data_IF_829295271469
#
_entry.id   IF_829295271469
#
_cell.length_a   1.000
_cell.length_b   1.000
_cell.length_c   1.000
_cell.angle_alpha   90.00
_cell.angle_beta   90.00
_cell.angle_gamma   90.00
#
_symmetry.space_group_name_H-M   'P 1'
#
loop_
_entity.id
_entity.type
_entity.pdbx_description
1 polymer ?
#
# COMPACT_ATOMS: atom_id res chain seq x y z
N UNK A 1 5.95 3.15 -13.41
CA UNK A 1 7.19 3.33 -12.67
C UNK A 1 6.64 5.26 -11.74
N UNK A 2 6.50 5.96 -12.40
CA UNK A 2 6.11 7.44 -11.79
C UNK A 2 5.17 7.57 -10.98
N UNK A 3 4.12 6.70 -11.39
CA UNK A 3 2.69 6.20 -10.53
C UNK A 3 2.73 5.99 -9.69
N UNK A 4 4.09 5.24 -9.09
CA UNK A 4 4.46 4.23 -7.89
C UNK A 4 4.97 5.53 -7.21
N UNK A 5 5.63 6.39 -6.76
CA UNK A 5 6.12 7.49 -6.42
C UNK A 5 4.82 8.66 -5.66
N UNK A 6 3.80 8.89 -6.66
CA UNK A 6 2.73 9.37 -6.30
C UNK A 6 1.90 8.73 -5.14
N UNK A 7 1.97 7.52 -5.51
CA UNK A 7 1.02 6.91 -4.82
C UNK A 7 1.84 6.39 -3.26
N UNK A 8 3.06 6.66 -3.10
CA UNK A 8 4.20 6.74 -2.01
C UNK A 8 3.57 8.09 -1.26
N UNK A 9 3.77 9.40 -1.89
CA UNK A 9 3.67 10.30 -1.57
C UNK A 9 2.35 10.76 -0.73
N UNK A 10 1.43 9.81 -1.93
CA UNK A 10 -0.38 9.97 -0.86
C UNK A 10 -0.34 9.52 0.13
N UNK A 11 0.12 8.38 0.28
CA UNK A 11 0.26 7.58 1.26
C UNK A 11 0.76 7.86 2.70
N UNK A 12 1.98 8.85 2.76
CA UNK A 12 2.43 9.97 3.88
C UNK A 12 1.72 10.69 4.14
N UNK A 13 1.19 11.65 3.25
CA UNK A 13 0.38 12.14 3.29
C UNK A 13 -1.25 12.02 3.99
N UNK A 14 -1.69 10.66 3.60
CA UNK A 14 -2.67 10.12 4.45
C UNK A 14 -2.73 9.80 5.17
N UNK A 15 -2.22 9.25 5.79
CA UNK A 15 -1.63 8.84 7.31
C UNK A 15 -2.17 10.10 8.14
N UNK A 16 -0.77 11.30 7.88
CA UNK A 16 -1.05 12.23 8.94
C UNK A 16 -2.50 12.94 9.44
N UNK A 17 -3.59 12.45 8.24
CA UNK A 17 -4.84 13.05 8.29
C UNK A 17 -5.08 12.33 9.76
N UNK A 18 -5.12 11.00 9.52
CA UNK A 18 -5.96 9.84 10.66
C UNK A 18 -5.32 10.14 11.91
N UNK A 19 -4.02 10.05 11.63
CA UNK A 19 -3.02 10.18 12.98
C UNK A 19 -3.61 11.90 14.02
N UNK A 20 -3.62 12.56 13.48
CA UNK A 20 -4.38 14.09 13.65
C UNK A 20 -6.28 13.98 14.04
N UNK A 21 -6.42 12.91 13.49
CA UNK A 21 -8.22 12.69 14.07
C UNK A 21 -8.40 11.65 15.14
N UNK A 22 -7.07 10.67 15.34
CA UNK A 22 -7.08 9.76 16.55
C UNK A 22 -6.09 10.05 18.11
N UNK A 23 -5.60 11.41 17.70
CA UNK A 23 -5.25 12.14 18.56
C UNK A 23 -3.47 11.12 19.41
N UNK A 24 -3.40 10.30 18.42
CA UNK A 24 -1.80 9.30 18.33
C UNK A 24 -1.24 10.40 18.42
N UNK A 25 -0.19 11.30 19.45
CA UNK A 25 0.88 11.66 19.62
C UNK A 25 2.49 11.00 19.07
N UNK A 26 3.24 11.78 18.87
CA UNK A 26 4.44 11.16 18.10
C UNK A 26 5.27 10.52 19.72
N UNK A 27 6.18 9.88 19.87
CA UNK A 27 6.72 8.86 18.96
C UNK A 27 5.76 7.69 18.28
N UNK A 28 4.90 7.65 19.07
CA UNK A 28 4.02 6.74 18.70
C UNK A 28 3.42 5.87 17.58
N UNK A 29 3.63 4.69 17.56
CA UNK A 29 3.49 4.53 15.12
C UNK A 29 1.69 3.96 15.43
N UNK A 30 1.31 3.61 16.66
CA UNK A 30 -0.08 2.92 16.31
C UNK A 30 -0.84 3.35 17.60
N UNK A 31 -2.39 3.37 17.86
CA UNK A 31 -3.45 3.42 18.69
C UNK A 31 -2.91 2.01 19.96
N UNK A 32 -2.81 1.69 20.73
CA UNK A 32 -2.55 0.59 21.29
C UNK A 32 -3.72 0.02 21.38
N UNK A 33 -4.05 -1.21 22.21
CA UNK A 33 -5.00 -2.31 21.82
C UNK A 33 -5.88 -0.98 23.23
N UNK A 34 -4.85 -0.87 24.72
CA UNK A 34 -5.77 -0.27 25.65
C UNK A 34 -6.20 0.66 25.26
N UNK A 35 -5.77 1.68 24.69
CA UNK A 35 -6.16 2.65 24.03
C UNK A 35 -7.42 2.82 23.14
N UNK A 36 -7.70 1.91 22.04
CA UNK A 36 -8.71 1.69 21.61
C UNK A 36 -10.00 0.90 22.25
N UNK A 37 -9.48 -0.05 23.35
CA UNK A 37 -10.85 -0.67 24.16
C UNK A 37 -11.16 0.50 25.19
N UNK A 38 -10.57 1.06 25.69
CA UNK A 38 -10.98 1.91 26.74
C UNK A 38 -11.67 3.25 25.61
N UNK A 39 -12.09 3.70 24.93
CA UNK A 39 -11.69 4.91 24.21
C UNK A 39 -13.40 4.99 23.77
N UNK A 40 -13.94 6.12 23.62
CA UNK A 40 -15.53 6.07 23.29
C UNK A 40 -15.78 5.59 22.06
N UNK A 41 -16.57 5.39 21.49
CA UNK A 41 -17.17 4.57 19.86
C UNK A 41 -16.27 5.65 19.00
N UNK A 42 -16.86 6.71 19.29
CA UNK A 42 -16.44 8.37 18.23
C UNK A 42 -14.91 7.88 18.28
N UNK A 43 -14.00 8.17 19.21
CA UNK A 43 -12.38 8.02 19.23
C UNK A 43 -11.91 6.69 18.76
N UNK A 44 -12.47 5.36 19.46
CA UNK A 44 -12.49 3.98 18.78
C UNK A 44 -11.62 3.98 17.58
N UNK A 45 -12.96 4.54 16.98
CA UNK A 45 -12.97 4.41 15.52
C UNK A 45 -11.76 5.06 14.69
N UNK A 46 -12.11 6.45 15.37
CA UNK A 46 -10.44 7.29 14.42
C UNK A 46 -9.25 6.57 14.97
N UNK A 47 -9.00 5.58 15.58
CA UNK A 47 -7.88 5.04 16.60
C UNK A 47 -7.73 4.25 15.20
N UNK A 48 -8.69 3.05 15.08
CA UNK A 48 -8.94 1.98 14.47
C UNK A 48 -8.43 2.28 12.58
N UNK A 49 -9.28 3.30 12.35
CA UNK A 49 -8.82 3.74 11.25
C UNK A 49 -7.49 4.16 10.81
N UNK A 50 -7.05 5.16 12.03
CA UNK A 50 -5.17 5.50 11.93
C UNK A 50 -4.76 4.39 12.17
N UNK A 51 -4.73 3.36 12.39
CA UNK A 51 -3.83 1.80 12.67
C UNK A 51 -4.19 1.53 11.32
N UNK A 52 -5.08 1.74 10.75
CA UNK A 52 -5.56 0.76 9.37
C UNK A 52 -4.66 1.49 8.09
N UNK A 53 -4.78 2.58 8.45
CA UNK A 53 -3.97 3.66 7.18
C UNK A 53 -2.81 3.72 7.29
N UNK A 54 -2.18 3.29 9.06
CA UNK A 54 -0.57 2.91 9.02
C UNK A 54 -0.31 1.74 8.63
N UNK A 55 -0.72 1.06 8.45
CA UNK A 55 -0.28 -0.42 8.14
C UNK A 55 -0.45 -0.66 6.74
N UNK A 56 -1.89 0.30 5.84
CA UNK A 56 -1.37 -0.24 4.53
C UNK A 56 0.02 1.26 4.29
N UNK A 57 0.11 1.90 4.45
CA UNK A 57 1.57 2.55 4.49
C UNK A 57 2.67 1.76 4.24
N UNK A 58 2.49 1.27 5.73
CA UNK A 58 4.13 -0.12 6.09
C UNK A 58 4.14 -0.25 4.40
N UNK A 59 2.49 -1.11 4.74
CA UNK A 59 3.16 -2.64 4.02
C UNK A 59 3.09 -1.88 1.92
N UNK A 60 2.91 -0.65 2.05
CA UNK A 60 3.24 -0.12 0.43
C UNK A 60 4.67 0.19 0.67
N UNK A 61 5.31 0.67 1.94
CA UNK A 61 7.01 0.34 1.54
C UNK A 61 7.17 -0.50 1.76
N UNK A 62 7.15 -1.86 2.42
CA UNK A 62 7.42 -3.10 2.51
C UNK A 62 7.68 -3.89 0.93
N UNK A 63 6.43 -3.21 0.19
CA UNK A 63 6.36 -4.19 -1.39
C UNK A 63 7.05 -2.71 -2.63
N UNK A 64 7.23 -1.78 -2.10
CA UNK A 64 7.72 -0.78 -3.20
C UNK A 64 8.97 -1.17 -3.79
N UNK A 65 9.68 -1.35 -3.34
CA UNK A 65 11.38 -1.61 -3.54
C UNK A 65 11.26 -2.91 -4.59
N UNK A 66 10.65 -3.88 -4.20
CA UNK A 66 10.52 -5.38 -5.39
C UNK A 66 9.89 -4.99 -6.69
N UNK A 67 8.44 -3.90 -6.12
CA UNK A 67 7.94 -3.35 -7.40
C UNK A 67 8.57 -2.35 -8.38
N UNK A 68 9.34 -1.56 -7.86
CA UNK A 68 10.29 -0.48 -8.64
C UNK A 68 11.38 -1.43 -9.12
N UNK A 69 12.06 -2.31 -8.94
CA UNK A 69 13.13 -2.92 -9.32
C UNK A 69 12.85 -4.40 -10.37
N UNK A 70 11.39 -4.93 -10.02
CA UNK A 70 10.65 -5.34 -11.29
C UNK A 70 10.47 -4.72 -12.55
N UNK A 71 9.89 -3.35 -12.07
CA UNK A 71 9.52 -3.08 -13.23
C UNK A 71 9.87 -1.92 -14.14
N UNK A 72 11.77 -1.81 -13.15
CA UNK A 72 12.75 -1.34 -13.89
C UNK A 72 13.31 -2.41 -15.08
N UNK A 73 13.30 -3.31 -14.43
CA UNK A 73 14.05 -4.52 -15.25
C UNK A 73 13.39 -5.13 -17.03
N UNK A 74 11.84 -5.58 -16.06
CA UNK A 74 11.02 -5.55 -17.41
C UNK A 74 10.45 -4.28 -18.05
N UNK A 75 10.98 -2.70 -18.25
CA UNK A 75 10.95 -2.12 -18.81
C UNK A 75 11.93 -2.32 -20.00
N UNK A 76 13.12 -2.38 -19.56
CA UNK A 76 14.24 -2.60 -20.25
C UNK A 76 14.11 -2.92 -21.55
N UNK A 77 12.88 -4.37 -21.66
CA UNK A 77 12.67 -4.62 -23.15
C UNK A 77 10.98 -4.96 -23.49
N UNK A 78 10.44 -4.80 -22.31
CA UNK A 78 8.71 -4.75 -22.15
C UNK A 78 8.28 -3.74 -21.63
N UNK A 79 8.72 -2.65 -22.16
CA UNK A 79 7.91 -1.12 -21.69
C UNK A 79 6.56 -0.89 -21.41
N UNK A 80 5.85 -1.08 -22.80
CA UNK A 80 4.40 -1.14 -22.33
C UNK A 80 3.93 -2.18 -21.38
N UNK A 81 4.30 -3.59 -21.31
CA UNK A 81 4.21 -4.40 -20.04
C UNK A 81 4.35 -3.98 -18.60
N UNK A 82 5.63 -3.07 -18.12
CA UNK A 82 5.70 -2.91 -16.96
C UNK A 82 5.39 -1.52 -16.87
N UNK A 83 4.49 -0.14 -17.95
CA UNK A 83 3.67 0.48 -17.94
C UNK A 83 2.06 0.32 -17.06
N UNK A 84 1.94 -0.95 -18.02
CA UNK A 84 0.35 -1.41 -17.75
C UNK A 84 0.29 -2.23 -16.46
N UNK A 85 1.15 -2.92 -16.02
CA UNK A 85 1.47 -3.53 -14.90
C UNK A 85 1.54 -2.78 -13.50
N UNK A 86 2.49 -1.77 -13.53
CA UNK A 86 2.53 -0.41 -13.00
C UNK A 86 1.78 0.08 -12.31
N UNK A 87 0.44 0.47 -13.60
CA UNK A 87 -0.35 0.99 -13.68
C UNK A 87 -1.49 0.48 -12.69
N UNK A 88 -1.98 -1.02 -13.27
CA UNK A 88 -2.28 -1.77 -12.31
C UNK A 88 -2.23 -2.06 -10.61
N UNK A 89 -1.17 -2.50 -10.45
CA UNK A 89 -0.20 -1.94 -9.17
C UNK A 89 -0.66 -1.23 -8.40
N UNK A 90 -0.53 0.36 -8.71
CA UNK A 90 -0.33 1.77 -8.34
C UNK A 90 -1.64 1.72 -7.87
N UNK A 91 -3.06 1.80 -9.10
CA UNK A 91 -4.06 1.80 -8.65
C UNK A 91 -4.81 1.14 -7.56
N UNK A 92 -4.36 -0.24 -7.70
CA UNK A 92 -4.64 -1.35 -6.64
C UNK A 92 -4.04 -0.80 -4.83
N UNK A 93 -3.08 -0.29 -5.00
CA UNK A 93 -2.46 -0.15 -4.05
C UNK A 93 -3.47 1.48 -3.04
N UNK A 94 -4.16 1.91 -4.06
CA UNK A 94 -5.29 3.26 -3.56
C UNK A 94 -6.13 2.73 -3.06
N UNK A 95 -6.58 1.63 -4.20
CA UNK A 95 -7.91 0.90 -3.35
C UNK A 95 -7.77 0.28 -2.11
N UNK A 96 -7.00 -0.88 -1.95
CA UNK A 96 -6.76 -1.28 -0.71
C UNK A 96 -6.35 -0.19 0.73
N UNK A 97 -5.18 1.06 0.33
CA UNK A 97 -5.30 1.61 1.19
C UNK A 97 -6.59 2.19 1.51
N UNK A 98 -7.76 2.69 0.88
CA UNK A 98 -8.77 2.99 0.88
C UNK A 98 -10.12 2.07 1.97
N UNK A 99 -9.99 0.86 1.29
CA UNK A 99 -10.94 -0.46 1.81
C UNK A 99 -10.14 -0.72 2.95
N UNK A 100 -9.07 -0.56 3.24
CA UNK A 100 -8.09 -1.14 4.87
C UNK A 100 -8.63 -0.16 5.61
N UNK A 101 -8.82 1.32 5.28
CA UNK A 101 -9.06 2.73 6.10
C UNK A 101 -10.41 2.34 6.69
N UNK A 102 -11.42 2.26 6.09
CA UNK A 102 -12.74 2.27 5.65
C UNK A 102 -13.72 1.37 6.52
N UNK A 103 -12.67 -0.14 6.55
CA UNK A 103 -13.07 -1.05 7.69
C UNK A 103 -12.34 -1.48 8.36
N UNK A 104 -11.79 -0.54 9.21
CA UNK A 104 -10.56 -0.81 10.52
C UNK A 104 -11.57 -1.25 11.90
N UNK A 105 -12.85 -0.57 11.54
CA UNK A 105 -13.86 -1.16 12.65
C UNK A 105 -13.99 -3.08 12.22
N UNK A 106 -13.99 -3.29 11.42
CA UNK A 106 -14.05 -4.62 10.95
C UNK A 106 -13.19 -5.38 10.65
N UNK A 107 -11.93 -5.07 11.34
CA UNK A 107 -10.23 -5.73 10.79
C UNK A 107 -9.63 -5.29 9.95
N UNK A 108 -10.61 -4.49 9.35
CA UNK A 108 -9.55 -4.03 8.08
C UNK A 108 -10.33 -5.21 6.58
N UNK A 109 -11.32 -5.63 6.66
CA UNK A 109 -11.54 -6.44 5.41
C UNK A 109 -11.64 -5.76 4.22
N UNK A 110 -11.87 -4.48 3.70
CA UNK A 110 -11.44 -3.81 3.13
C UNK A 110 -10.73 -3.83 2.20
N UNK A 111 -9.67 -4.17 2.73
CA UNK A 111 -7.91 -4.09 1.91
C UNK A 111 -7.92 -5.16 0.81
N UNK A 112 -8.70 -6.43 0.89
CA UNK A 112 -9.21 -7.01 0.16
C UNK A 112 -9.29 -7.13 -1.37
N UNK A 113 -10.14 -5.41 -1.29
CA UNK A 113 -10.85 -4.91 -3.19
C UNK A 113 -9.80 -4.60 -3.53
N UNK A 114 -8.40 -4.15 -2.80
CA UNK A 114 -7.20 -3.79 -3.67
C UNK A 114 -6.36 -5.15 -4.10
N UNK A 115 -7.06 -6.48 -3.69
CA UNK A 115 -5.88 -7.67 -3.89
C UNK A 115 -5.39 -7.87 -5.36
N UNK A 116 -5.74 -7.24 -6.09
CA UNK A 116 -4.82 -7.09 -7.68
C UNK A 116 -3.81 -7.08 -7.98
N UNK A 117 -3.06 -5.27 -6.67
CA UNK A 117 -1.74 -5.32 -6.61
C UNK A 117 -0.67 -6.76 -7.04
N UNK A 118 -1.46 -7.65 -5.80
CA UNK A 118 -0.30 -8.71 -5.39
C UNK A 118 -0.54 -10.06 -6.73
N UNK A 119 -1.45 -9.69 -7.48
CA UNK A 119 -1.14 -10.32 -8.87
C UNK A 119 -0.39 -9.54 -9.72
N UNK A 120 -0.52 -8.20 -9.91
CA UNK A 120 0.26 -7.65 -10.79
C UNK A 120 1.87 -7.70 -10.50
N UNK A 121 2.25 -7.81 -8.89
CA UNK A 121 3.45 -7.73 -8.68
C UNK A 121 3.97 -9.11 -8.80
N UNK A 122 3.63 -10.25 -8.49
CA UNK A 122 3.74 -11.38 -9.43
C UNK A 122 4.51 -11.46 -10.42
N UNK A 123 3.17 -11.12 -11.61
CA UNK A 123 3.69 -11.36 -12.74
C UNK A 123 4.83 -10.52 -12.81
N UNK A 124 5.06 -8.78 -12.49
CA UNK A 124 6.13 -8.49 -12.90
C UNK A 124 7.39 -8.95 -11.92
N UNK A 125 7.66 -10.02 -10.80
CA UNK A 125 8.61 -10.70 -10.78
C UNK A 125 8.64 -11.73 -11.80
N UNK A 126 7.94 -12.79 -12.42
CA UNK A 126 7.78 -13.18 -13.60
C UNK A 126 8.55 -12.96 -14.74
N UNK A 127 7.90 -11.50 -15.52
CA UNK A 127 8.48 -11.16 -16.19
C UNK A 127 9.73 -10.02 -16.11
N UNK A 128 10.02 -9.72 -14.88
CA UNK A 128 11.66 -9.44 -15.14
C UNK A 128 12.56 -10.52 -15.24
N UNK A 129 12.15 -12.02 -14.50
CA UNK A 129 13.22 -12.91 -14.72
C UNK A 129 13.10 -13.28 -16.39
N UNK A 130 12.00 -13.48 -16.67
CA UNK A 130 11.92 -13.43 -18.04
C UNK A 130 12.82 -12.26 -19.36
N UNK A 131 12.78 -11.23 -18.91
CA UNK A 131 13.39 -9.66 -19.35
C UNK A 131 14.84 -10.17 -19.49
N UNK A 132 15.20 -10.47 -18.14
CA UNK A 132 16.64 -10.80 -18.17
C UNK A 132 17.05 -12.39 -18.90
N UNK A 133 16.43 -13.13 -19.04
CA UNK A 133 16.26 -14.31 -20.00
C UNK A 133 16.93 -13.86 -21.40
N UNK A 134 15.76 -13.34 -21.77
CA UNK A 134 15.65 -12.77 -23.12
C UNK A 134 16.80 -11.49 -23.62
N UNK A 135 17.38 -11.25 -22.57
CA UNK A 135 19.06 -10.64 -22.77
C UNK A 135 20.06 -11.06 -22.81
N UNK A 136 20.18 -12.14 -22.34
CA UNK A 136 21.40 -13.07 -22.02
C UNK A 136 21.46 -14.08 -22.87
N UNK A 137 20.40 -14.65 -23.51
CA UNK A 137 20.16 -15.69 -24.41
C UNK A 137 19.83 -15.49 -25.62
#
# INVERSE_FOLDING_TARGET
>A
MVSTFLVGVWHGGRVGGFRKAAKIPYPYEYASYEQVTSASPASKSAMLAFNSAQRAHQNFNENHVTALGTMLITGLRYPVAAAVLGGIWSVNRVIYAVGYTNSGEKGGVGRYYGAGWMIAHYVLVGWSVKTMWDLLM
#
